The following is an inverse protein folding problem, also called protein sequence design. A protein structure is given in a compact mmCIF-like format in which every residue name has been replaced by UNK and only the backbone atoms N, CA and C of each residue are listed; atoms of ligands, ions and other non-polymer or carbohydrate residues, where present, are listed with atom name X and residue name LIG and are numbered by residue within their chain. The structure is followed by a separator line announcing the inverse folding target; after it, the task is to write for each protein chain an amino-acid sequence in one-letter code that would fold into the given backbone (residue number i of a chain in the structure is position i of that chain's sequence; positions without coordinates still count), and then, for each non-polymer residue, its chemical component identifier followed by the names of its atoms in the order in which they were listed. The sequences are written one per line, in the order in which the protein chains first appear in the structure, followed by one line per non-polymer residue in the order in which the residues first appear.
data_IF_705328899895
#
_entry.id   IF_705328899895
#
_cell.length_a   1.000
_cell.length_b   1.000
_cell.length_c   1.000
_cell.angle_alpha   90.00
_cell.angle_beta   90.00
_cell.angle_gamma   90.00
#
_symmetry.space_group_name_H-M   'P 1'
#
loop_
_entity.id
_entity.type
_entity.pdbx_description
1 polymer ?
#
# COMPACT_ATOMS: atom_id res chain seq x y z
N UNK A 1 -3.58 2.62 -9.86
CA UNK A 1 -3.67 1.21 -9.56
C UNK A 1 -4.45 1.32 -8.81
N UNK A 2 -4.60 -0.18 -8.47
CA UNK A 2 -5.88 -0.94 -7.32
C UNK A 2 -4.95 -1.61 -6.24
N UNK A 3 -4.88 -1.13 -4.98
CA UNK A 3 -4.76 -2.09 -4.24
C UNK A 3 -5.12 -2.49 -3.43
N UNK A 4 -4.86 -3.99 -2.74
CA UNK A 4 -5.79 -4.46 -0.94
C UNK A 4 -5.10 -3.75 0.10
N UNK A 5 -6.22 -3.24 1.04
CA UNK A 5 -5.42 -3.12 1.99
C UNK A 5 -6.18 -3.84 3.04
N UNK A 6 -5.73 -4.29 3.96
CA UNK A 6 -5.64 -4.97 5.06
C UNK A 6 -6.01 -3.88 6.24
N UNK A 7 -7.16 -3.84 7.01
CA UNK A 7 -7.38 -3.45 7.94
C UNK A 7 -7.56 -3.87 9.40
N UNK A 8 -6.82 -3.27 10.59
CA UNK A 8 -6.69 -3.56 11.73
C UNK A 8 -7.93 -2.34 12.59
N UNK A 9 -8.63 -3.11 13.26
CA UNK A 9 -9.62 -2.26 13.91
C UNK A 9 -9.32 -2.57 15.76
N UNK A 10 -9.18 -1.53 16.17
CA UNK A 10 -8.79 -1.54 18.06
C UNK A 10 -9.68 -0.37 18.94
N UNK A 11 -9.67 -0.58 20.08
CA UNK A 11 -10.10 0.45 21.12
C UNK A 11 -9.15 1.71 20.94
N UNK A 12 -7.96 1.83 20.43
CA UNK A 12 -7.08 2.94 20.29
C UNK A 12 -7.30 3.46 19.13
N UNK A 13 -7.91 2.82 17.64
CA UNK A 13 -8.30 3.36 16.31
C UNK A 13 -7.77 2.42 15.51
N UNK A 14 -7.55 2.49 14.03
CA UNK A 14 -7.63 1.93 12.64
C UNK A 14 -5.91 1.80 12.22
N UNK A 15 -5.71 0.82 12.42
CA UNK A 15 -4.51 0.67 11.62
C UNK A 15 -4.59 0.21 10.00
N UNK A 16 -4.48 0.49 9.12
CA UNK A 16 -4.52 0.10 7.87
C UNK A 16 -2.82 -0.39 6.92
N UNK A 17 -2.57 -1.23 6.13
CA UNK A 17 -1.29 -1.53 5.60
C UNK A 17 -1.59 -2.25 4.17
N UNK A 18 -1.02 -2.09 3.23
CA UNK A 18 -0.51 -2.66 1.47
C UNK A 18 -0.27 -3.84 2.08
N UNK A 19 -0.67 -4.92 1.46
CA UNK A 19 0.10 -6.34 1.66
C UNK A 19 1.11 -6.70 0.51
N UNK A 20 0.71 -5.84 -0.09
CA UNK A 20 1.86 -6.10 -1.80
C UNK A 20 2.81 -4.98 -1.42
N UNK A 21 2.96 -3.57 -1.36
CA UNK A 21 3.67 -2.90 -0.33
C UNK A 21 4.72 -3.32 0.83
N UNK A 22 5.54 -3.85 1.26
CA UNK A 22 5.79 -4.23 2.43
C UNK A 22 7.12 -2.95 3.27
N UNK A 23 6.10 -2.48 4.41
CA UNK A 23 6.46 -1.70 4.98
C UNK A 23 5.42 -0.31 5.09
N UNK A 24 4.45 -0.38 3.86
CA UNK A 24 3.65 0.29 3.91
C UNK A 24 2.34 0.62 4.76
N UNK A 25 2.38 1.23 6.12
CA UNK A 25 1.59 1.08 7.12
C UNK A 25 1.25 2.49 7.22
N UNK A 26 -0.40 2.52 7.73
CA UNK A 26 -1.02 4.05 8.15
C UNK A 26 -1.89 3.58 9.81
N UNK A 27 -1.99 4.87 10.24
CA UNK A 27 -3.18 4.50 10.73
C UNK A 27 -3.98 5.88 11.27
N UNK A 28 -6.00 5.83 11.75
CA UNK A 28 -6.60 6.76 12.02
C UNK A 28 -7.84 6.43 12.84
N UNK A 29 -8.16 8.02 13.28
CA UNK A 29 -9.23 7.56 14.68
C UNK A 29 -10.59 6.80 14.26
N UNK A 30 -10.78 7.27 12.48
CA UNK A 30 -11.60 6.83 11.70
C UNK A 30 -11.16 6.12 10.51
N UNK A 31 -12.50 5.06 9.82
CA UNK A 31 -12.10 4.65 8.85
C UNK A 31 -11.90 5.38 7.43
N UNK A 32 -12.34 6.52 7.35
CA UNK A 32 -12.06 7.31 6.39
C UNK A 32 -10.57 7.72 6.38
N UNK A 33 -10.50 8.94 7.68
CA UNK A 33 -8.69 8.97 8.07
C UNK A 33 -7.97 7.83 7.33
N UNK A 34 -7.79 6.81 7.96
CA UNK A 34 -6.72 5.64 7.96
C UNK A 34 -6.97 5.52 6.25
N UNK A 35 -8.00 5.69 5.78
CA UNK A 35 -7.71 5.77 4.31
C UNK A 35 -7.24 6.87 3.48
N UNK A 36 -7.72 8.19 3.96
CA UNK A 36 -6.95 9.11 3.24
C UNK A 36 -5.29 8.93 3.32
N UNK A 37 -5.08 8.43 4.54
CA UNK A 37 -3.39 8.54 5.01
C UNK A 37 -2.84 7.22 4.71
N UNK A 38 -3.37 6.29 4.31
CA UNK A 38 -3.09 5.00 3.68
C UNK A 38 -2.49 5.42 2.08
N UNK A 39 -3.71 6.37 1.66
CA UNK A 39 -3.04 6.89 -0.21
C UNK A 39 -2.29 7.72 -0.33
N UNK A 40 -2.27 8.19 0.67
CA UNK A 40 -0.71 9.30 1.23
C UNK A 40 0.34 8.19 1.38
N UNK A 41 0.41 7.07 2.09
CA UNK A 41 1.43 6.34 1.89
C UNK A 41 1.91 5.70 1.14
N UNK A 42 1.02 5.15 0.09
CA UNK A 42 1.19 4.58 -0.72
C UNK A 42 1.82 5.55 -1.81
N UNK A 43 1.41 7.10 -2.03
CA UNK A 43 1.75 7.55 -3.13
C UNK A 43 3.40 7.93 -2.72
N UNK A 44 3.69 8.08 -1.75
CA UNK A 44 5.25 8.57 -1.20
C UNK A 44 5.72 6.70 -1.46
N UNK A 45 5.36 5.84 -1.06
CA UNK A 45 6.05 4.45 -1.51
C UNK A 45 6.24 5.11 -2.58
N UNK A 46 5.43 4.68 -3.85
CA UNK A 46 5.48 4.47 -4.91
C UNK A 46 6.56 6.01 -5.77
N UNK A 47 6.52 7.08 -5.17
CA UNK A 47 7.45 8.11 -5.15
C UNK A 47 8.92 7.33 -4.93
N UNK A 48 9.35 6.82 -3.37
CA UNK A 48 10.42 6.49 -3.61
C UNK A 48 10.85 4.92 -4.38
N UNK A 49 10.12 4.62 -4.22
CA UNK A 49 10.22 3.83 -5.56
C UNK A 49 10.76 3.78 -7.06
N UNK A 50 10.03 4.81 -7.67
CA UNK A 50 10.64 5.68 -8.90
C UNK A 50 11.97 6.48 -8.41
N UNK A 51 12.42 6.68 -8.00
CA UNK A 51 13.70 7.39 -7.25
C UNK A 51 14.67 6.13 -7.29
N UNK A 52 14.40 5.27 -6.69
CA UNK A 52 15.60 4.19 -6.68
C UNK A 52 15.67 3.00 -7.73
N UNK A 53 14.58 3.31 -8.62
CA UNK A 53 14.45 2.53 -10.35
C UNK A 53 14.91 3.43 -11.36
N UNK A 54 15.10 4.42 -10.97
CA UNK A 54 15.62 5.54 -11.70
C UNK A 54 16.57 5.00 -13.13
N UNK A 55 16.29 4.93 -14.10
CA UNK A 55 17.44 4.22 -15.24
C UNK A 55 17.09 3.19 -15.14
N UNK A 56 16.27 2.17 -14.30
CA UNK A 56 15.90 0.77 -14.69
C UNK A 56 14.34 0.58 -15.97
N UNK A 57 15.05 -0.49 -17.17
CA UNK A 57 14.16 -0.66 -17.54
C UNK A 57 12.40 -1.61 -16.97
N UNK A 58 11.72 -0.87 -16.53
CA UNK A 58 10.15 -1.58 -15.89
C UNK A 58 9.36 -2.28 -16.87
N UNK A 59 8.94 -3.38 -16.72
CA UNK A 59 8.07 -4.14 -17.66
C UNK A 59 6.88 -4.77 -16.43
N UNK A 60 5.70 -5.12 -16.85
CA UNK A 60 4.34 -5.44 -16.38
C UNK A 60 4.42 -6.48 -16.58
N UNK A 61 4.30 -8.08 -15.64
CA UNK A 61 3.63 -9.06 -16.15
C UNK A 61 2.61 -9.93 -15.82
N UNK A 62 1.52 -10.04 -16.14
CA UNK A 62 0.34 -10.98 -15.79
C UNK A 62 0.07 -12.20 -15.57
N UNK A 63 -0.12 -12.65 -14.15
CA UNK A 63 0.09 -13.61 -14.01
C UNK A 63 -1.13 -14.52 -13.07
N UNK A 64 -1.42 -15.36 -13.50
CA UNK A 64 -2.86 -15.98 -13.68
C UNK A 64 -2.30 -17.01 -11.92
N UNK A 65 -3.21 -16.99 -10.98
CA UNK A 65 -2.89 -17.76 -9.59
C UNK A 65 -3.63 -19.43 -10.00
N UNK A 66 -2.71 -19.85 -10.69
CA UNK A 66 -2.88 -21.32 -10.67
C UNK A 66 -2.23 -22.34 -10.34
N UNK A 67 -1.69 -21.90 -8.87
CA UNK A 67 -0.87 -22.32 -8.07
C UNK A 67 -0.90 -22.55 -6.74
N UNK A 68 -2.17 -22.59 -6.11
CA UNK A 68 -2.59 -23.83 -5.22
C UNK A 68 -3.67 -24.64 -5.47
#
# INVERSE_FOLDING_TARGET
MKYQIAIYRSEEGISVCVPALPGCWSEGDTEEEAFLNIQDAIEDYLAALKDRLHGVEIREIEVTANKF
#
